data_IF_655621068962
#
_entry.id   IF_655621068962
#
_cell.length_a   1.000
_cell.length_b   1.000
_cell.length_c   1.000
_cell.angle_alpha   90.00
_cell.angle_beta   90.00
_cell.angle_gamma   90.00
#
_symmetry.space_group_name_H-M   'P 1'
#
loop_
_entity.id
_entity.type
_entity.pdbx_description
1 polymer ?
#
# COMPACT_ATOMS: atom_id res chain seq x y z
N UNK A 1 53.90 11.18 -51.68
CA UNK A 1 52.38 10.84 -51.67
C UNK A 1 52.20 10.83 -50.23
N UNK A 2 51.56 12.20 -49.76
CA UNK A 2 51.09 11.78 -48.35
C UNK A 2 49.71 12.13 -47.88
N UNK A 3 48.73 11.27 -47.83
CA UNK A 3 47.23 11.43 -47.78
C UNK A 3 46.84 12.95 -47.16
N UNK A 4 46.34 13.72 -47.61
CA UNK A 4 45.65 14.68 -46.43
C UNK A 4 44.68 14.30 -45.83
N UNK A 5 45.24 14.32 -44.12
CA UNK A 5 44.27 14.45 -42.85
C UNK A 5 43.18 15.25 -43.74
N UNK A 6 42.20 14.74 -43.78
CA UNK A 6 40.90 15.82 -43.79
C UNK A 6 40.47 16.23 -42.21
N UNK A 7 40.72 17.44 -41.97
CA UNK A 7 40.63 17.53 -40.97
C UNK A 7 38.73 17.84 -40.63
N UNK A 8 38.03 16.99 -40.56
CA UNK A 8 36.87 17.06 -40.26
C UNK A 8 36.42 18.37 -39.29
N UNK A 9 35.88 19.31 -39.72
CA UNK A 9 36.04 20.69 -39.45
C UNK A 9 34.59 20.42 -37.97
N UNK A 10 35.14 21.38 -36.85
CA UNK A 10 34.85 21.27 -35.18
C UNK A 10 33.17 21.51 -35.39
N UNK A 11 32.81 22.19 -35.91
CA UNK A 11 31.43 22.50 -36.04
C UNK A 11 30.36 20.92 -36.41
N UNK A 12 31.31 20.22 -37.17
CA UNK A 12 30.45 18.66 -37.47
C UNK A 12 30.79 17.80 -36.68
N UNK A 13 31.40 17.46 -35.57
CA UNK A 13 31.37 17.24 -34.71
C UNK A 13 30.95 17.45 -33.55
N UNK A 14 30.18 19.27 -33.40
CA UNK A 14 29.49 19.65 -32.45
C UNK A 14 27.79 19.05 -32.72
N UNK A 15 27.92 19.51 -34.38
CA UNK A 15 26.52 18.69 -34.47
C UNK A 15 26.20 17.13 -34.33
N UNK A 16 27.37 16.19 -34.70
CA UNK A 16 26.77 14.83 -34.32
C UNK A 16 27.10 14.23 -32.78
N UNK A 17 27.56 15.34 -31.46
CA UNK A 17 27.45 15.24 -30.04
C UNK A 17 26.35 16.02 -29.87
N UNK A 18 25.71 16.70 -30.47
CA UNK A 18 24.52 17.44 -30.05
C UNK A 18 22.99 16.40 -30.77
N UNK A 19 23.14 15.96 -32.01
CA UNK A 19 22.08 14.99 -32.28
C UNK A 19 22.57 13.67 -31.52
N UNK A 20 23.66 13.20 -31.31
CA UNK A 20 23.65 12.05 -29.92
C UNK A 20 23.00 12.42 -28.91
N UNK A 21 23.26 13.52 -28.21
CA UNK A 21 22.93 13.83 -26.69
C UNK A 21 21.21 13.84 -26.78
N UNK A 22 20.58 14.40 -27.96
CA UNK A 22 18.91 14.27 -28.26
C UNK A 22 18.67 12.67 -28.31
N UNK A 23 19.69 11.81 -29.18
CA UNK A 23 18.96 10.41 -28.92
C UNK A 23 18.96 10.17 -27.51
N UNK A 24 19.33 9.85 -26.34
CA UNK A 24 19.75 9.76 -25.64
C UNK A 24 18.79 10.13 -24.44
N UNK A 25 18.31 11.30 -24.59
CA UNK A 25 17.07 12.09 -23.76
C UNK A 25 15.62 11.36 -23.96
N UNK A 26 15.49 10.42 -24.97
CA UNK A 26 14.06 9.96 -25.82
C UNK A 26 13.35 8.80 -24.48
N UNK A 27 14.27 8.11 -23.94
CA UNK A 27 13.78 6.67 -23.20
C UNK A 27 13.90 6.96 -22.02
N UNK A 28 13.11 7.94 -21.17
CA UNK A 28 12.87 7.63 -20.08
C UNK A 28 11.45 6.52 -19.78
N UNK A 29 11.85 5.46 -18.97
CA UNK A 29 10.71 4.31 -18.46
C UNK A 29 9.31 4.96 -18.13
N UNK A 30 8.25 4.54 -19.28
CA UNK A 30 7.36 5.20 -19.28
C UNK A 30 6.39 4.82 -17.91
N UNK A 31 5.90 5.32 -16.87
CA UNK A 31 5.35 5.55 -15.83
C UNK A 31 4.45 4.57 -15.73
N UNK A 32 4.29 3.74 -15.14
CA UNK A 32 2.89 2.76 -15.33
C UNK A 32 1.70 3.95 -14.78
N UNK A 33 0.68 3.57 -15.60
CA UNK A 33 -0.59 4.59 -15.46
C UNK A 33 -1.43 4.57 -13.41
N UNK A 34 -1.83 5.38 -13.20
CA UNK A 34 -2.00 5.75 -11.68
C UNK A 34 -3.90 5.45 -12.16
N UNK A 35 -4.02 4.78 -11.25
CA UNK A 35 -5.68 4.40 -11.08
C UNK A 35 -5.96 5.00 -9.40
N UNK A 36 -6.80 5.87 -9.21
CA UNK A 36 -7.53 6.17 -8.11
C UNK A 36 -8.91 6.23 -7.89
N UNK A 37 -9.29 5.20 -6.38
CA UNK A 37 -10.77 4.97 -5.59
C UNK A 37 -10.95 5.67 -4.63
N UNK A 38 -11.76 5.31 -4.37
CA UNK A 38 -12.40 5.82 -2.71
C UNK A 38 -13.35 4.95 -2.55
N UNK A 39 -12.88 4.39 -1.28
CA UNK A 39 -13.24 3.23 -0.41
C UNK A 39 -13.97 3.98 1.01
N UNK A 40 -15.33 3.67 1.32
CA UNK A 40 -15.51 3.77 2.14
C UNK A 40 -15.72 1.93 3.39
N UNK A 41 -14.68 2.20 4.13
CA UNK A 41 -14.53 0.87 4.87
C UNK A 41 -13.62 1.22 5.66
N UNK A 42 -14.19 0.25 7.11
CA UNK A 42 -13.79 0.22 8.38
C UNK A 42 -13.90 1.39 9.29
N UNK A 43 -15.02 2.30 8.88
CA UNK A 43 -15.66 3.16 9.56
C UNK A 43 -14.75 4.83 9.00
N UNK A 44 -13.92 4.49 8.13
CA UNK A 44 -13.03 5.60 7.46
C UNK A 44 -13.25 5.93 6.11
N UNK A 45 -13.36 6.74 5.13
CA UNK A 45 -12.91 7.25 3.63
C UNK A 45 -11.58 6.93 3.28
N UNK A 46 -11.33 5.54 2.73
CA UNK A 46 -9.94 5.71 1.95
C UNK A 46 -9.91 5.72 0.56
N UNK A 47 -8.43 6.59 0.25
CA UNK A 47 -8.34 6.83 -0.43
C UNK A 47 -6.89 6.38 -1.48
N UNK A 48 -7.52 5.24 -2.53
CA UNK A 48 -6.69 4.19 -2.75
C UNK A 48 -5.87 5.21 -4.39
N UNK A 49 -4.62 5.12 -4.13
CA UNK A 49 -3.56 4.89 -5.80
C UNK A 49 -2.70 4.40 -6.12
N UNK A 50 -3.31 3.09 -6.91
CA UNK A 50 -2.34 1.95 -7.50
C UNK A 50 -1.80 2.33 -8.93
N UNK A 51 -0.74 2.33 -8.77
CA UNK A 51 -0.04 2.14 -10.13
C UNK A 51 0.44 0.56 -10.09
N UNK A 52 -0.46 0.53 -11.87
CA UNK A 52 -0.47 -0.88 -12.46
C UNK A 52 -1.96 -1.18 -13.37
N UNK A 53 -2.21 -2.15 -13.31
CA UNK A 53 -3.34 -2.41 -14.16
C UNK A 53 -4.75 -2.21 -12.80
N UNK A 54 -5.27 -2.02 -13.80
CA UNK A 54 -7.11 -1.24 -13.63
C UNK A 54 -7.86 -2.49 -12.27
N UNK A 55 -7.73 -3.23 -12.88
CA UNK A 55 -7.95 -5.03 -11.90
C UNK A 55 -7.34 -4.64 -10.45
N UNK A 56 -6.26 -4.59 -10.49
CA UNK A 56 -5.47 -4.46 -9.50
C UNK A 56 -6.12 -3.47 -8.11
N UNK A 57 -6.87 -2.11 -8.88
CA UNK A 57 -8.06 -1.55 -8.11
C UNK A 57 -9.17 -2.37 -7.18
N UNK A 58 -9.93 -3.16 -8.03
CA UNK A 58 -10.78 -4.13 -7.54
C UNK A 58 -10.20 -4.75 -6.68
N UNK A 59 -9.19 -5.88 -6.89
CA UNK A 59 -8.58 -6.39 -5.98
C UNK A 59 -8.19 -6.17 -4.50
N UNK A 60 -7.76 -4.68 -4.37
CA UNK A 60 -7.68 -4.05 -3.34
C UNK A 60 -8.43 -3.97 -2.83
N UNK A 61 -9.69 -3.17 -3.10
CA UNK A 61 -10.77 -3.09 -2.33
C UNK A 61 -11.68 -4.58 -1.71
N UNK A 62 -12.02 -5.55 -2.43
CA UNK A 62 -11.97 -6.64 -2.25
C UNK A 62 -11.37 -7.02 -1.16
N UNK A 63 -10.18 -7.34 -0.99
CA UNK A 63 -9.12 -7.65 0.35
C UNK A 63 -9.75 -6.31 1.40
N UNK A 64 -9.84 -5.38 0.78
CA UNK A 64 -10.36 -4.31 2.52
C UNK A 64 -11.69 -4.50 3.12
N UNK A 65 -12.31 -4.58 2.08
CA UNK A 65 -13.56 -5.73 2.42
C UNK A 65 -13.47 -6.51 3.39
N UNK A 66 -12.75 -8.00 2.73
CA UNK A 66 -12.38 -9.20 2.84
C UNK A 66 -11.90 -8.83 5.08
N UNK A 67 -10.76 -8.25 4.82
CA UNK A 67 -10.16 -7.85 6.35
C UNK A 67 -11.36 -6.73 7.16
N UNK A 68 -12.06 -5.95 6.65
CA UNK A 68 -13.25 -5.67 7.38
C UNK A 68 -14.09 -6.45 8.43
N UNK A 69 -14.71 -7.52 7.19
CA UNK A 69 -15.66 -8.63 8.18
C UNK A 69 -14.84 -9.29 8.80
N UNK A 70 -13.55 -9.50 8.72
CA UNK A 70 -12.72 -10.47 9.62
C UNK A 70 -12.34 -9.61 10.87
N UNK A 71 -12.36 -8.42 11.02
CA UNK A 71 -11.57 -7.60 12.18
C UNK A 71 -12.45 -6.34 12.52
N UNK A 72 -13.85 -6.73 12.54
CA UNK A 72 -14.49 -5.27 12.98
C UNK A 72 -15.58 -6.02 14.16
N UNK A 73 -15.13 -4.82 14.72
CA UNK A 73 -15.44 -5.34 16.53
C UNK A 73 -17.24 -5.01 16.80
N UNK A 74 -17.63 -4.62 15.44
CA UNK A 74 -19.31 -4.69 15.88
C UNK A 74 -19.75 -5.55 14.76
N UNK A 75 -19.30 -6.21 13.89
CA UNK A 75 -20.23 -7.17 12.92
C UNK A 75 -19.89 -8.34 13.51
N UNK A 76 -21.21 -8.87 13.97
CA UNK A 76 -21.39 -9.93 15.09
C UNK A 76 -20.58 -11.40 14.74
N UNK A 77 -20.50 -11.34 13.25
CA UNK A 77 -19.92 -12.83 12.58
C UNK A 77 -18.34 -12.60 12.41
N UNK A 78 -17.74 -11.77 12.52
CA UNK A 78 -16.42 -11.04 12.97
C UNK A 78 -15.65 -12.03 13.55
N UNK A 79 -14.24 -12.18 13.08
CA UNK A 79 -13.52 -12.70 15.01
C UNK A 79 -13.28 -12.16 15.98
N UNK A 80 -12.89 -10.71 15.74
CA UNK A 80 -12.57 -10.11 16.71
C UNK A 80 -14.20 -9.63 17.39
N UNK A 81 -15.37 -9.65 16.88
CA UNK A 81 -16.44 -9.36 17.75
C UNK A 81 -17.09 -10.74 18.75
N UNK A 82 -16.46 -11.81 17.89
CA UNK A 82 -16.95 -13.05 18.12
C UNK A 82 -15.67 -13.06 19.50
N UNK A 83 -14.15 -12.76 19.59
CA UNK A 83 -13.45 -12.97 20.56
C UNK A 83 -13.77 -11.79 21.79
N UNK A 84 -14.23 -10.83 21.15
CA UNK A 84 -14.61 -10.05 22.39
C UNK A 84 -15.75 -9.91 23.50
N UNK A 85 -16.55 -10.64 22.29
CA UNK A 85 -18.08 -11.32 22.90
C UNK A 85 -18.08 -12.59 24.29
N UNK A 86 -16.94 -13.75 23.88
CA UNK A 86 -17.00 -14.84 23.99
C UNK A 86 -15.86 -14.90 24.70
N UNK A 87 -14.92 -14.07 24.79
CA UNK A 87 -13.19 -14.37 25.64
C UNK A 87 -12.60 -15.67 24.98
N UNK A 88 -12.76 -16.19 23.60
CA UNK A 88 -12.11 -17.13 22.98
C UNK A 88 -13.34 -17.24 21.49
N UNK A 89 -12.17 -17.28 20.94
CA UNK A 89 -12.69 -17.55 19.51
C UNK A 89 -11.80 -18.47 18.43
N UNK A 90 -12.11 -19.35 17.65
CA UNK A 90 -11.56 -19.99 16.51
C UNK A 90 -11.48 -18.49 15.24
N UNK A 91 -10.50 -18.59 15.26
CA UNK A 91 -9.87 -17.66 14.33
C UNK A 91 -9.27 -17.99 13.32
N UNK A 92 -9.34 -16.90 11.78
CA UNK A 92 -8.71 -16.90 10.74
C UNK A 92 -7.44 -16.78 11.05
N UNK A 93 -6.52 -17.75 9.74
CA UNK A 93 -5.28 -17.14 9.83
C UNK A 93 -4.64 -15.77 10.16
N UNK A 94 -5.42 -14.82 9.57
CA UNK A 94 -4.87 -13.40 9.27
C UNK A 94 -5.36 -13.09 10.15
N UNK A 95 -6.23 -13.03 10.95
CA UNK A 95 -6.37 -12.56 12.40
C UNK A 95 -5.75 -13.10 13.11
N UNK A 96 -5.39 -14.03 13.66
CA UNK A 96 -4.62 -14.71 14.62
C UNK A 96 -2.99 -14.16 13.98
N UNK A 97 -2.77 -14.26 12.92
CA UNK A 97 -1.37 -13.46 12.68
C UNK A 97 -1.15 -12.01 12.96
N UNK A 98 -2.33 -11.21 12.83
CA UNK A 98 -2.51 -9.81 13.22
C UNK A 98 -2.37 -9.51 14.59
N UNK A 99 -3.24 -10.42 15.68
CA UNK A 99 -3.16 -10.25 16.52
C UNK A 99 -1.85 -10.20 17.27
N UNK A 100 -1.28 -11.76 17.04
CA UNK A 100 0.03 -11.65 17.48
C UNK A 100 0.94 -10.79 16.96
N UNK A 101 1.14 -10.43 16.22
CA UNK A 101 1.84 -8.59 15.95
C UNK A 101 1.66 -8.00 16.73
N UNK A 102 0.02 -7.70 17.26
CA UNK A 102 -0.21 -7.06 18.00
C UNK A 102 0.54 -6.86 19.61
N UNK A 103 0.30 -7.91 19.67
CA UNK A 103 0.79 -8.86 21.35
C UNK A 103 2.19 -9.08 21.45
N UNK A 104 2.88 -8.81 20.50
CA UNK A 104 4.38 -8.77 20.34
C UNK A 104 4.50 -6.92 20.29
N UNK A 105 3.62 -6.15 19.43
CA UNK A 105 4.18 -4.69 19.94
C UNK A 105 3.74 -4.07 21.35
N UNK A 106 3.22 -4.47 21.43
CA UNK A 106 2.38 -4.29 23.16
C UNK A 106 3.76 -4.76 24.19
N UNK A 107 4.31 -6.00 24.03
CA UNK A 107 5.07 -6.65 24.98
C UNK A 107 6.31 -5.52 24.45
N UNK A 108 6.80 -5.29 23.19
CA UNK A 108 7.83 -4.70 22.68
C UNK A 108 8.00 -3.31 23.43
N UNK A 109 6.87 -2.52 23.68
CA UNK A 109 6.40 -1.05 24.26
C UNK A 109 5.97 -1.04 25.83
N UNK A 110 6.29 -2.08 26.21
CA UNK A 110 6.30 -2.21 27.87
C UNK A 110 4.42 -2.03 27.86
N UNK A 111 4.04 -1.97 27.35
CA UNK A 111 2.22 -1.50 27.45
C UNK A 111 1.97 0.09 26.85
N UNK A 112 2.95 0.63 26.27
CA UNK A 112 2.37 1.70 25.66
C UNK A 112 1.03 2.07 24.73
N UNK A 113 1.32 0.39 23.61
CA UNK A 113 0.10 0.20 22.83
C UNK A 113 -0.62 -1.48 23.70
N UNK A 114 -1.52 -1.11 23.70
CA UNK A 114 -2.27 -2.20 24.26
C UNK A 114 -3.58 -2.51 23.00
N UNK A 115 -3.92 -3.53 22.49
CA UNK A 115 -4.55 -3.98 21.83
C UNK A 115 -5.89 -4.48 22.39
N UNK A 116 -6.14 -4.30 23.82
CA UNK A 116 -7.15 -4.75 24.66
C UNK A 116 -8.36 -3.46 24.80
N UNK A 117 -7.96 -2.59 24.66
CA UNK A 117 -8.46 -1.37 24.88
C UNK A 117 -10.26 -1.19 24.48
N UNK A 118 -10.52 -2.34 23.56
CA UNK A 118 -11.97 -2.58 23.34
C UNK A 118 -13.16 -2.46 24.54
N UNK A 119 -12.88 -2.54 25.38
CA UNK A 119 -13.55 -2.36 26.81
C UNK A 119 -14.01 -0.92 26.85
N UNK A 120 -12.78 -0.12 26.87
CA UNK A 120 -12.70 1.11 27.50
C UNK A 120 -13.67 2.24 26.26
N UNK A 121 -13.19 1.40 25.24
CA UNK A 121 -14.08 2.05 23.48
C UNK A 121 -15.53 1.99 23.64
N UNK A 122 -15.80 1.14 24.34
CA UNK A 122 -17.24 0.40 24.66
C UNK A 122 -18.00 1.34 25.65
N UNK A 123 -16.99 1.61 26.67
CA UNK A 123 -17.59 2.38 27.88
C UNK A 123 -17.96 4.16 27.66
N UNK A 124 -16.65 4.40 26.66
CA UNK A 124 -16.69 5.57 26.02
C UNK A 124 -17.86 5.86 24.82
N UNK A 125 -18.26 4.85 25.02
CA UNK A 125 -19.63 5.04 23.60
C UNK A 125 -19.04 5.26 22.32
N UNK A 126 -17.96 4.75 22.01
CA UNK A 126 -17.37 5.06 20.34
C UNK A 126 -18.01 4.19 19.34
N UNK A 127 -18.50 2.65 19.94
CA UNK A 127 -19.26 1.62 19.08
C UNK A 127 -20.39 1.94 18.67
N UNK A 128 -20.80 2.51 18.28
CA UNK A 128 -22.72 3.00 18.25
C UNK A 128 -23.02 2.23 16.58
#
# INVERSE_FOLDING_TARGET
MIPENEVIPLKKWFAAVLLAALVLTGCGPKQPEAHEAQLFAMDTLMSLRIWGEEALVTQTEDTLRSLEALLSATAEDSDIARLNRDGTAELQPQTADLLQQALDCAARTGGAFDPTVYPLVCLWGFPS
#
